data_IF_795173688059
#
_entry.id   IF_795173688059
#
_cell.length_a   1.000
_cell.length_b   1.000
_cell.length_c   1.000
_cell.angle_alpha   90.00
_cell.angle_beta   90.00
_cell.angle_gamma   90.00
#
_symmetry.space_group_name_H-M   'P 1'
#
loop_
_entity.id
_entity.type
_entity.pdbx_description
1 polymer ?
#
# COMPACT_ATOMS: atom_id res chain seq x y z
N UNK A 1 -10.55 30.85 -10.42
CA UNK A 1 -10.48 29.62 -9.20
C UNK A 1 -10.54 28.61 -10.53
N UNK A 2 -9.34 27.50 -10.81
CA UNK A 2 -9.06 26.80 -11.89
C UNK A 2 -10.22 26.13 -11.58
N UNK A 3 -11.13 25.49 -12.91
CA UNK A 3 -11.92 24.25 -12.98
C UNK A 3 -11.10 22.60 -12.98
N UNK A 4 -9.93 22.92 -12.45
CA UNK A 4 -9.32 21.72 -12.40
C UNK A 4 -9.33 20.65 -11.03
N UNK A 5 -9.81 21.64 -9.97
CA UNK A 5 -9.91 21.13 -8.59
C UNK A 5 -10.65 20.22 -8.05
N UNK A 6 -12.11 20.48 -8.68
CA UNK A 6 -12.80 19.84 -8.44
C UNK A 6 -13.28 18.13 -8.68
N UNK A 7 -12.34 17.41 -9.71
CA UNK A 7 -12.16 15.85 -9.97
C UNK A 7 -10.73 15.63 -9.90
N UNK A 8 -9.99 15.47 -8.89
CA UNK A 8 -8.45 15.27 -8.59
C UNK A 8 -8.23 13.46 -9.65
N UNK A 9 -7.28 13.83 -10.18
CA UNK A 9 -7.62 12.03 -10.95
C UNK A 9 -5.65 11.94 -10.59
N UNK A 10 -5.20 10.60 -11.27
CA UNK A 10 -3.62 10.39 -11.45
C UNK A 10 -4.21 9.41 -12.52
N UNK A 11 -3.53 9.82 -13.60
CA UNK A 11 -3.75 9.14 -14.64
C UNK A 11 -2.55 8.68 -15.10
N UNK A 12 -2.29 7.06 -15.43
CA UNK A 12 -0.99 6.32 -16.32
C UNK A 12 -1.56 5.55 -17.51
N UNK A 13 -0.43 6.22 -18.36
CA UNK A 13 -0.86 5.60 -19.79
C UNK A 13 -0.05 4.94 -20.59
N UNK A 14 0.27 3.96 -20.33
CA UNK A 14 1.36 2.91 -21.11
C UNK A 14 2.44 3.38 -20.58
N UNK A 15 2.74 3.44 -19.35
CA UNK A 15 4.20 3.54 -18.66
C UNK A 15 5.07 2.85 -18.78
N UNK A 16 6.29 2.95 -19.28
CA UNK A 16 6.74 1.75 -19.28
C UNK A 16 8.45 2.13 -18.67
N UNK A 17 8.99 1.56 -17.77
CA UNK A 17 10.31 2.14 -16.77
C UNK A 17 11.42 1.01 -17.08
N UNK A 18 12.75 1.42 -17.94
CA UNK A 18 13.66 0.50 -17.93
C UNK A 18 14.94 0.93 -16.97
N UNK A 19 15.49 0.27 -16.00
CA UNK A 19 16.58 0.53 -15.01
C UNK A 19 17.68 0.49 -16.27
N UNK A 20 19.06 1.33 -15.93
CA UNK A 20 20.26 1.11 -16.70
C UNK A 20 20.68 0.11 -16.80
N UNK A 21 20.82 -1.14 -16.16
CA UNK A 21 20.71 -2.69 -16.45
C UNK A 21 20.38 -3.09 -17.44
N UNK A 22 19.14 -2.71 -17.83
CA UNK A 22 17.89 -3.45 -18.74
C UNK A 22 16.83 -3.92 -18.06
N UNK A 23 16.40 -4.27 -16.56
CA UNK A 23 15.57 -4.52 -15.92
C UNK A 23 14.34 -3.61 -16.29
N UNK A 24 13.34 -4.10 -16.87
CA UNK A 24 12.01 -3.39 -16.94
C UNK A 24 11.58 -3.81 -15.55
N UNK A 25 11.35 -2.60 -14.71
CA UNK A 25 10.52 -2.75 -13.39
C UNK A 25 9.22 -2.08 -13.85
N UNK A 26 8.91 -1.48 -14.90
CA UNK A 26 7.41 -1.36 -14.93
C UNK A 26 7.37 -1.65 -17.00
N UNK A 27 6.42 -1.99 -17.57
CA UNK A 27 5.93 -2.49 -18.64
C UNK A 27 4.64 -2.49 -19.11
N UNK A 28 4.01 -1.28 -19.38
CA UNK A 28 3.22 -0.99 -19.98
C UNK A 28 1.72 -0.34 -19.03
N UNK A 29 1.75 -0.04 -18.06
CA UNK A 29 1.11 0.14 -17.14
C UNK A 29 -0.05 1.20 -17.44
N UNK A 30 -1.42 1.02 -17.48
CA UNK A 30 -2.43 1.62 -17.36
C UNK A 30 -3.14 2.00 -16.20
N UNK A 31 -3.51 3.01 -15.41
CA UNK A 31 -4.39 2.90 -14.32
C UNK A 31 -4.70 4.50 -13.85
N UNK A 32 -6.62 4.56 -14.05
CA UNK A 32 -6.67 6.09 -13.22
C UNK A 32 -7.13 5.40 -11.97
N UNK A 33 -6.54 6.35 -11.39
CA UNK A 33 -7.25 6.94 -9.72
C UNK A 33 -7.95 7.83 -9.36
N UNK A 34 -8.86 7.83 -8.73
CA UNK A 34 -9.63 8.59 -8.01
C UNK A 34 -9.49 9.05 -6.57
N UNK A 35 -10.45 10.17 -5.85
CA UNK A 35 -10.58 9.88 -4.38
C UNK A 35 -10.90 8.63 -4.12
N UNK A 36 -10.24 8.31 -2.84
CA UNK A 36 -10.49 7.46 -2.01
C UNK A 36 -9.04 6.79 -1.79
N UNK A 37 -9.25 5.74 -1.05
CA UNK A 37 -8.23 4.63 -0.81
C UNK A 37 -8.04 3.64 -1.72
N UNK A 38 -6.65 3.75 -2.32
CA UNK A 38 -6.35 2.85 -3.45
C UNK A 38 -5.09 2.33 -3.02
N UNK A 39 -5.60 0.48 -3.06
CA UNK A 39 -4.15 -0.32 -2.92
C UNK A 39 -3.77 -0.85 -4.03
N UNK A 40 -2.39 -0.37 -3.91
CA UNK A 40 -1.47 -1.41 -4.93
C UNK A 40 -0.44 -2.41 -4.16
N UNK A 41 -1.10 -3.74 -4.25
CA UNK A 41 -0.85 -4.65 -3.82
C UNK A 41 0.46 -5.66 -5.05
N UNK A 42 1.45 -6.68 -4.67
CA UNK A 42 2.30 -7.20 -5.58
C UNK A 42 3.48 -7.79 -4.21
N UNK A 43 4.20 -8.71 -4.89
CA UNK A 43 5.26 -8.98 -3.92
C UNK A 43 6.52 -7.85 -4.45
N UNK A 44 7.89 -8.36 -3.19
CA UNK A 44 8.53 -7.34 -3.45
C UNK A 44 9.59 -7.49 -4.76
N UNK A 45 9.68 -6.31 -5.55
CA UNK A 45 10.26 -6.26 -6.94
C UNK A 45 9.11 -6.07 -7.80
N UNK A 46 8.00 -6.39 -7.77
CA UNK A 46 6.96 -6.36 -8.28
C UNK A 46 6.76 -5.10 -9.66
N UNK A 47 7.70 -3.61 -8.77
CA UNK A 47 7.41 -2.32 -9.26
C UNK A 47 6.58 -1.58 -8.66
N UNK A 48 6.06 -1.34 -7.50
CA UNK A 48 5.41 -0.85 -6.77
C UNK A 48 6.00 0.57 -6.79
N UNK A 49 7.32 0.39 -5.59
CA UNK A 49 8.20 1.54 -5.52
C UNK A 49 8.16 2.39 -6.78
N UNK A 50 8.40 1.60 -7.99
CA UNK A 50 9.06 2.59 -9.04
C UNK A 50 7.68 3.29 -9.57
N UNK A 51 6.56 2.41 -9.79
CA UNK A 51 5.66 3.64 -10.08
C UNK A 51 4.84 4.22 -9.29
N UNK A 52 5.31 4.17 -8.07
CA UNK A 52 4.79 5.64 -6.82
C UNK A 52 6.13 6.57 -7.49
N UNK A 53 7.56 6.35 -7.01
CA UNK A 53 8.16 7.47 -7.36
C UNK A 53 8.16 8.22 -8.60
N UNK A 54 7.45 7.27 -9.94
CA UNK A 54 7.24 7.96 -10.87
C UNK A 54 6.19 9.10 -11.03
N UNK A 55 5.21 8.73 -10.56
CA UNK A 55 4.09 9.71 -9.94
C UNK A 55 4.65 10.69 -8.94
N UNK A 56 5.60 10.28 -8.30
CA UNK A 56 6.13 11.33 -7.80
C UNK A 56 7.31 12.10 -8.13
N UNK A 57 6.97 12.24 -8.99
CA UNK A 57 7.61 13.25 -10.44
C UNK A 57 9.46 12.90 -9.93
N UNK A 58 10.12 11.84 -8.87
CA UNK A 58 11.08 11.64 -8.50
C UNK A 58 11.72 10.70 -9.48
N UNK A 59 11.12 10.02 -10.35
CA UNK A 59 11.33 9.03 -11.82
C UNK A 59 11.11 9.48 -12.80
N UNK A 60 11.49 9.30 -13.70
CA UNK A 60 11.29 9.44 -15.35
C UNK A 60 11.06 8.57 -15.67
N UNK A 61 9.34 7.97 -16.26
CA UNK A 61 9.75 7.05 -17.01
C UNK A 61 10.16 7.13 -18.54
N UNK A 62 10.79 5.46 -18.85
CA UNK A 62 11.26 5.48 -20.44
C UNK A 62 10.52 6.17 -21.38
N UNK A 63 8.66 5.42 -20.93
CA UNK A 63 8.14 5.45 -22.11
C UNK A 63 6.66 5.66 -21.36
N UNK A 64 5.59 6.20 -22.19
CA UNK A 64 4.39 6.51 -21.78
C UNK A 64 4.28 7.59 -20.88
N UNK A 65 2.92 8.31 -19.89
CA UNK A 65 3.12 9.44 -19.35
C UNK A 65 1.90 9.29 -18.65
N UNK A 66 2.03 10.05 -17.50
CA UNK A 66 1.45 10.28 -15.79
C UNK A 66 1.22 11.44 -15.94
N UNK A 67 -0.33 11.77 -15.25
CA UNK A 67 -0.60 13.09 -14.96
C UNK A 67 -1.22 13.02 -13.15
N UNK A 68 -0.59 13.83 -12.60
CA UNK A 68 -1.72 14.19 -11.18
C UNK A 68 -2.10 15.19 -11.23
N UNK A 69 -4.13 15.28 -11.01
CA UNK A 69 -4.20 16.54 -11.62
C UNK A 69 -4.33 17.94 -12.61
N UNK A 70 -4.51 16.76 -13.69
CA UNK A 70 -4.09 16.95 -14.68
C UNK A 70 -2.30 17.58 -15.15
N UNK A 71 -1.37 17.64 -14.23
CA UNK A 71 0.20 18.06 -14.41
C UNK A 71 1.10 16.84 -14.81
N UNK A 72 1.49 17.24 -15.55
CA UNK A 72 2.65 15.81 -16.28
C UNK A 72 3.85 15.98 -15.12
N UNK A 73 3.67 15.04 -14.97
CA UNK A 73 4.84 14.76 -13.62
C UNK A 73 6.36 14.75 -13.70
N UNK A 74 6.56 14.88 -15.22
CA UNK A 74 7.66 15.36 -16.01
C UNK A 74 8.16 16.57 -16.33
N UNK A 75 7.35 17.09 -17.34
CA UNK A 75 7.20 18.85 -17.46
C UNK A 75 6.35 19.56 -16.41
N UNK A 76 5.86 19.34 -15.90
CA UNK A 76 4.72 20.17 -14.62
C UNK A 76 5.33 19.88 -13.44
N UNK A 77 6.53 19.20 -13.01
CA UNK A 77 6.95 18.82 -11.49
C UNK A 77 6.36 19.84 -10.36
N UNK A 78 6.51 21.06 -10.66
CA UNK A 78 6.44 21.79 -9.40
C UNK A 78 4.87 21.15 -9.54
N UNK A 79 3.62 21.74 -10.29
CA UNK A 79 2.05 21.55 -10.10
C UNK A 79 2.19 20.33 -9.44
N UNK A 80 2.89 19.59 -9.74
CA UNK A 80 2.89 17.78 -9.19
C UNK A 80 2.73 17.89 -7.84
N UNK A 81 4.10 18.54 -7.73
CA UNK A 81 4.71 18.31 -5.65
C UNK A 81 3.69 19.17 -4.95
N UNK A 82 3.14 20.64 -5.28
CA UNK A 82 1.68 21.10 -4.69
C UNK A 82 0.92 19.88 -4.32
N UNK A 83 0.34 19.45 -5.13
CA UNK A 83 -0.76 18.33 -4.94
C UNK A 83 -0.18 17.17 -4.23
N UNK A 84 0.74 16.87 -4.03
CA UNK A 84 1.48 15.48 -3.75
C UNK A 84 1.83 15.51 -2.33
N UNK A 85 1.38 14.58 -1.31
CA UNK A 85 3.01 14.04 -0.15
C UNK A 85 3.17 12.67 -0.35
N UNK A 86 4.55 12.47 0.05
CA UNK A 86 5.08 11.35 -0.08
C UNK A 86 5.48 10.63 1.02
N UNK A 87 5.15 9.36 1.79
CA UNK A 87 5.78 9.05 2.81
C UNK A 87 6.60 7.37 1.87
N UNK A 88 7.96 7.68 2.29
CA UNK A 88 9.07 6.15 1.48
C UNK A 88 8.60 5.21 2.87
N UNK A 89 9.12 4.48 2.22
CA UNK A 89 9.42 3.22 3.08
C UNK A 89 10.12 2.83 4.17
N UNK A 90 11.34 3.76 3.99
CA UNK A 90 12.38 4.55 4.62
C UNK A 90 12.23 5.71 5.00
N UNK A 91 11.63 6.32 6.04
CA UNK A 91 11.37 7.55 6.09
C UNK A 91 12.37 7.42 7.58
N UNK A 92 12.93 8.57 7.98
CA UNK A 92 14.02 9.07 8.31
C UNK A 92 13.75 10.48 9.06
N UNK A 93 12.89 10.36 10.34
CA UNK A 93 12.96 12.49 10.68
C UNK A 93 14.36 12.99 11.57
N UNK A 94 14.61 14.00 12.00
CA UNK A 94 15.38 14.23 12.67
C UNK A 94 15.41 14.31 13.94
N UNK A 95 16.33 13.08 14.49
CA UNK A 95 16.03 12.44 15.52
C UNK A 95 16.44 13.08 16.96
N UNK A 96 17.25 14.40 16.99
CA UNK A 96 17.28 15.30 18.07
C UNK A 96 16.93 16.16 18.28
N UNK A 97 15.85 16.52 17.07
CA UNK A 97 14.51 18.02 17.12
C UNK A 97 13.40 17.46 17.60
N UNK A 98 12.70 18.53 18.56
CA UNK A 98 11.50 18.28 18.49
C UNK A 98 10.13 17.76 17.40
N UNK A 99 9.06 16.87 17.95
CA UNK A 99 8.36 16.79 17.06
C UNK A 99 7.54 17.88 16.23
N UNK A 100 7.19 18.85 16.67
CA UNK A 100 7.14 20.21 16.34
C UNK A 100 7.45 21.30 15.83
N UNK A 101 9.17 21.13 16.10
CA UNK A 101 9.98 21.54 15.44
C UNK A 101 10.47 20.97 14.06
N UNK A 102 10.31 20.11 13.62
CA UNK A 102 10.27 19.36 12.85
C UNK A 102 9.53 19.73 11.87
N UNK A 103 7.90 19.57 12.50
CA UNK A 103 6.95 20.02 11.52
C UNK A 103 6.98 21.45 11.19
N UNK A 104 6.75 22.58 11.79
CA UNK A 104 7.34 23.86 12.04
C UNK A 104 8.26 23.94 10.36
N UNK A 105 9.75 23.28 10.67
CA UNK A 105 10.53 23.81 9.35
C UNK A 105 10.29 22.89 8.23
N UNK A 106 9.10 21.95 7.90
CA UNK A 106 9.05 21.17 6.94
C UNK A 106 7.86 22.08 6.50
N UNK A 107 6.74 22.69 7.59
CA UNK A 107 5.90 23.44 7.04
C UNK A 107 6.10 25.25 6.38
N UNK A 108 7.45 25.57 6.74
CA UNK A 108 8.41 26.70 6.29
C UNK A 108 9.03 26.14 4.58
N UNK A 109 9.54 25.42 4.81
CA UNK A 109 10.32 24.72 3.32
C UNK A 109 8.97 24.46 2.55
N UNK A 110 7.92 24.22 2.90
CA UNK A 110 6.62 24.37 1.89
C UNK A 110 5.78 25.76 1.98
N UNK A 111 6.23 26.38 2.42
CA UNK A 111 6.09 27.79 1.89
C UNK A 111 4.94 28.24 2.90
N UNK A 112 4.97 27.63 3.94
CA UNK A 112 4.05 28.77 4.74
C UNK A 112 4.39 29.65 5.79
N UNK A 113 4.75 30.75 5.39
CA UNK A 113 6.27 32.12 5.98
C UNK A 113 5.21 32.26 6.74
N UNK A 114 4.44 32.60 6.78
CA UNK A 114 2.94 32.69 8.06
C UNK A 114 3.69 32.02 9.63
N UNK A 115 4.04 32.74 10.70
CA UNK A 115 4.19 32.23 11.52
C UNK A 115 3.09 32.06 12.50
N UNK A 116 2.10 32.48 12.58
CA UNK A 116 0.91 32.39 13.05
C UNK A 116 -0.16 30.92 12.24
N UNK A 117 0.08 31.24 10.75
CA UNK A 117 -0.58 30.06 10.31
C UNK A 117 0.13 28.72 10.39
N UNK A 118 1.41 28.82 10.12
CA UNK A 118 2.36 27.61 10.49
C UNK A 118 2.19 26.99 12.00
N UNK A 119 2.02 27.46 13.12
CA UNK A 119 1.67 27.24 14.24
C UNK A 119 0.52 26.26 14.30
N UNK A 120 -0.70 27.48 13.96
CA UNK A 120 -1.88 26.53 13.59
C UNK A 120 -1.89 25.37 12.46
N UNK A 121 -1.39 25.54 11.28
CA UNK A 121 -1.19 24.09 10.99
C UNK A 121 -0.53 22.80 11.47
N UNK A 122 0.66 23.24 12.26
CA UNK A 122 1.26 22.27 12.71
C UNK A 122 0.45 21.48 14.04
N UNK A 123 -0.45 22.21 14.49
CA UNK A 123 -1.47 21.49 15.82
C UNK A 123 -2.52 21.04 15.27
N UNK A 124 -3.29 21.36 13.97
CA UNK A 124 -3.83 20.67 13.26
C UNK A 124 -3.23 19.74 12.58
N UNK A 125 -2.46 19.62 12.11
CA UNK A 125 -1.88 18.53 11.83
C UNK A 125 -1.16 17.18 12.65
N UNK A 126 -0.85 17.93 13.68
CA UNK A 126 -0.31 16.75 15.23
C UNK A 126 -1.41 16.40 15.63
N UNK A 127 -2.67 16.85 15.65
CA UNK A 127 -4.33 16.63 16.42
C UNK A 127 -4.88 15.05 15.22
N UNK A 128 -4.60 15.46 14.09
CA UNK A 128 -5.02 14.66 13.12
C UNK A 128 -4.47 13.26 12.88
N UNK A 129 -3.06 13.21 12.95
CA UNK A 129 -1.82 12.11 13.17
C UNK A 129 -1.72 11.37 14.58
N UNK A 130 -2.59 11.98 16.15
CA UNK A 130 -2.71 11.63 17.19
C UNK A 130 -1.22 11.40 17.54
N UNK A 131 -0.65 12.81 17.51
CA UNK A 131 0.57 13.07 17.89
C UNK A 131 0.79 14.43 18.91
N UNK A 132 -0.51 15.21 19.44
CA UNK A 132 -0.16 16.25 20.03
C UNK A 132 0.20 16.11 21.58
N UNK A 133 0.25 15.07 22.39
CA UNK A 133 0.43 14.72 23.25
C UNK A 133 2.29 14.32 23.38
N UNK A 134 2.76 14.60 22.35
CA UNK A 134 4.11 14.27 22.19
C UNK A 134 4.56 14.90 21.38
N UNK A 135 4.48 16.48 21.09
CA UNK A 135 4.95 17.43 20.29
C UNK A 135 6.12 18.28 20.55
N UNK A 136 5.93 18.05 22.36
CA UNK A 136 7.53 18.34 22.61
C UNK A 136 8.48 17.45 22.49
N UNK A 137 8.44 16.25 22.10
CA UNK A 137 9.29 15.00 22.53
C UNK A 137 10.36 14.87 21.31
N UNK A 138 11.51 14.94 21.40
CA UNK A 138 12.16 14.10 20.87
C UNK A 138 11.95 13.71 20.00
N UNK A 139 12.29 12.93 18.95
CA UNK A 139 12.13 12.25 17.73
C UNK A 139 12.55 10.99 18.23
N UNK A 140 14.09 10.49 18.30
CA UNK A 140 14.51 9.64 18.70
C UNK A 140 13.71 9.11 20.06
N UNK A 141 12.84 9.71 20.79
CA UNK A 141 11.87 9.05 21.77
C UNK A 141 10.85 8.59 21.49
N UNK A 142 10.75 8.46 20.11
CA UNK A 142 9.21 7.94 19.72
C UNK A 142 9.25 6.56 19.51
N UNK A 143 7.75 5.67 19.69
CA UNK A 143 7.58 4.14 19.25
C UNK A 143 7.61 4.81 17.26
N UNK A 144 8.05 2.90 16.88
CA UNK A 144 7.99 2.88 15.69
C UNK A 144 6.74 3.57 14.63
N UNK A 145 5.93 3.35 15.61
CA UNK A 145 4.31 3.53 15.06
C UNK A 145 4.26 5.38 14.86
N UNK A 146 4.53 5.65 15.75
CA UNK A 146 4.73 7.58 16.18
C UNK A 146 5.49 8.02 15.35
N UNK A 147 6.87 7.37 15.09
CA UNK A 147 7.55 7.76 13.74
C UNK A 147 7.07 8.00 12.44
N UNK A 148 6.22 6.70 12.51
CA UNK A 148 5.14 6.26 10.76
C UNK A 148 4.24 7.48 11.08
N UNK A 149 3.68 7.74 12.07
CA UNK A 149 2.68 9.07 11.99
C UNK A 149 3.54 10.65 11.53
N UNK A 150 4.55 10.55 12.65
CA UNK A 150 4.92 11.80 11.79
C UNK A 150 5.48 11.94 10.59
N UNK A 151 5.90 10.93 9.87
CA UNK A 151 6.16 10.99 8.26
C UNK A 151 4.78 10.99 7.70
N UNK A 152 4.10 10.47 8.32
CA UNK A 152 2.26 10.88 7.33
C UNK A 152 1.70 12.35 7.82
N UNK A 153 1.83 12.82 9.05
CA UNK A 153 2.39 14.80 9.20
C UNK A 153 3.16 15.38 8.38
N UNK A 154 4.40 15.17 8.43
CA UNK A 154 5.06 15.28 7.23
C UNK A 154 4.40 15.50 5.89
N UNK A 155 4.19 14.58 4.93
CA UNK A 155 3.57 14.48 3.93
C UNK A 155 2.16 15.46 3.74
N UNK A 156 1.68 15.86 5.12
CA UNK A 156 0.40 16.31 4.72
C UNK A 156 0.77 18.01 4.89
N UNK A 157 1.57 18.43 5.44
CA UNK A 157 1.84 19.61 5.91
C UNK A 157 1.48 20.79 5.07
N UNK A 158 1.36 20.37 3.98
CA UNK A 158 1.17 21.62 2.62
C UNK A 158 0.12 21.20 2.58
N UNK A 159 -1.14 20.60 3.05
CA UNK A 159 -2.79 19.74 2.68
C UNK A 159 -2.73 19.12 0.96
N UNK A 160 -1.80 18.64 0.51
CA UNK A 160 -1.84 17.87 -0.18
C UNK A 160 -3.36 17.15 -0.52
N UNK A 161 -3.75 17.00 -1.80
CA UNK A 161 -4.48 16.49 -2.27
C UNK A 161 -4.71 14.63 -2.84
N UNK A 162 -3.04 14.38 -3.26
CA UNK A 162 -2.83 13.30 -3.06
C UNK A 162 -1.85 12.78 -1.90
N UNK A 163 -1.96 11.18 -1.20
CA UNK A 163 -0.86 11.04 -0.32
C UNK A 163 -0.78 9.49 -1.11
N UNK A 164 0.73 9.38 -1.23
CA UNK A 164 1.44 8.19 -2.24
C UNK A 164 2.16 7.88 -0.41
N UNK A 165 1.83 6.44 0.20
CA UNK A 165 2.27 5.75 0.89
C UNK A 165 2.96 4.44 0.75
N UNK A 166 4.21 4.31 1.07
CA UNK A 166 5.00 3.23 0.40
C UNK A 166 5.62 1.68 1.62
N UNK A 167 4.75 0.83 1.94
CA UNK A 167 4.75 -0.24 2.42
C UNK A 167 5.04 0.36 4.54
N UNK A 168 3.86 1.28 4.49
CA UNK A 168 4.07 1.89 5.88
C UNK A 168 3.82 0.88 7.40
N UNK A 169 3.40 -0.16 7.11
CA UNK A 169 2.87 -0.67 8.19
C UNK A 169 4.21 -2.00 8.90
N UNK A 170 5.44 -1.70 7.58
CA UNK A 170 6.32 -2.97 7.98
C UNK A 170 7.13 -2.70 9.44
N UNK A 171 7.30 -3.75 9.99
CA UNK A 171 7.58 -3.19 11.78
C UNK A 171 7.08 -2.51 12.82
N UNK A 172 5.86 -2.14 12.15
CA UNK A 172 4.58 -1.75 13.65
C UNK A 172 4.19 -2.97 14.13
N UNK A 173 3.85 -2.78 15.48
CA UNK A 173 2.52 -3.96 16.16
C UNK A 173 1.25 -3.91 15.42
N UNK A 174 0.34 -5.26 15.78
CA UNK A 174 -0.58 -5.00 15.48
C UNK A 174 -1.35 -3.82 15.78
N UNK A 175 -1.14 -3.42 16.69
CA UNK A 175 -2.54 -1.58 18.03
C UNK A 175 -2.24 -1.04 16.90
N UNK A 176 -0.42 -0.37 16.31
CA UNK A 176 -0.06 0.55 15.85
C UNK A 176 -0.86 0.00 13.73
N UNK A 177 -0.72 -1.03 13.50
CA UNK A 177 -1.33 -1.18 12.16
C UNK A 177 -2.92 -1.05 12.42
N UNK A 178 -3.41 -1.13 13.68
CA UNK A 178 -5.06 -0.95 13.32
C UNK A 178 -5.13 0.64 13.41
N UNK A 179 -4.42 1.37 14.07
CA UNK A 179 -4.42 3.08 13.95
C UNK A 179 -4.43 3.55 12.77
N UNK A 180 -3.21 2.94 12.12
CA UNK A 180 -2.17 3.55 10.75
C UNK A 180 -3.57 3.42 9.57
N UNK A 181 -4.44 2.36 9.78
CA UNK A 181 -5.44 1.72 8.60
C UNK A 181 -6.34 2.54 8.76
N UNK A 182 -6.81 3.13 10.26
CA UNK A 182 -7.82 4.26 10.40
C UNK A 182 -7.52 5.17 9.82
N UNK A 183 -6.42 5.96 10.37
CA UNK A 183 -5.59 7.35 9.52
C UNK A 183 -5.94 7.58 8.39
N UNK A 184 -5.73 6.11 7.60
CA UNK A 184 -5.49 6.15 6.02
C UNK A 184 -7.15 6.19 5.62
N UNK A 185 -7.53 5.54 6.33
CA UNK A 185 -9.44 5.41 5.74
C UNK A 185 -10.33 6.65 5.90
N UNK A 186 -9.21 7.46 6.88
CA UNK A 186 -10.43 9.00 7.72
C UNK A 186 -9.29 10.00 6.39
N UNK A 187 -8.60 9.86 5.80
CA UNK A 187 -7.85 10.78 5.18
C UNK A 187 -8.29 9.98 3.66
N UNK A 188 -8.66 9.04 2.78
CA UNK A 188 -8.89 8.83 1.93
C UNK A 188 -10.63 9.23 1.42
N UNK A 189 -11.47 9.74 2.75
CA UNK A 189 -12.40 10.73 2.31
C UNK A 189 -12.63 11.60 1.53
N UNK A 190 -11.79 12.33 1.45
CA UNK A 190 -11.34 13.40 0.74
C UNK A 190 -10.14 13.77 -0.15
N UNK A 191 -9.03 12.77 -0.29
CA UNK A 191 -7.89 12.59 -0.52
C UNK A 191 -8.00 11.33 -1.56
N UNK A 192 -6.78 11.56 -2.71
CA UNK A 192 -6.32 10.18 -3.31
C UNK A 192 -5.50 9.69 -2.31
N UNK A 193 -5.49 8.44 -1.91
CA UNK A 193 -4.29 7.53 -1.25
C UNK A 193 -3.99 6.82 -1.78
N UNK A 194 -2.78 6.60 -2.21
CA UNK A 194 -2.09 5.12 -2.23
C UNK A 194 -1.20 4.74 -1.53
N UNK A 195 -1.33 3.31 -1.27
CA UNK A 195 -1.03 2.97 -0.22
C UNK A 195 -0.73 1.43 -0.82
N UNK A 196 0.72 0.82 -0.79
CA UNK A 196 1.55 0.43 -1.26
C UNK A 196 2.18 -0.55 -0.23
N UNK A 197 1.62 -1.91 -0.33
CA UNK A 197 2.15 -3.01 0.36
C UNK A 197 1.92 -4.21 0.01
N UNK A 198 2.75 -5.35 0.33
CA UNK A 198 2.23 -7.06 -0.15
C UNK A 198 1.62 -7.48 1.31
N UNK A 199 1.34 -7.04 1.91
CA UNK A 199 0.36 -7.54 3.36
C UNK A 199 -0.79 -6.69 3.17
N UNK A 200 -1.50 -7.73 2.74
CA UNK A 200 -3.43 -7.63 2.25
C UNK A 200 -3.87 -7.02 3.23
N UNK A 201 -3.51 -7.39 4.60
CA UNK A 201 -4.39 -7.26 5.80
C UNK A 201 -4.49 -5.83 6.21
N UNK A 202 -3.53 -4.88 5.32
CA UNK A 202 -3.12 -3.49 5.73
C UNK A 202 -4.06 -2.28 4.87
N UNK A 203 -4.74 -3.40 3.97
CA UNK A 203 -5.77 -2.48 3.52
C UNK A 203 -7.08 -1.41 3.73
N UNK A 204 -7.38 -2.66 5.15
CA UNK A 204 -8.47 -2.31 5.61
C UNK A 204 -9.75 -2.45 5.17
N UNK A 205 -10.73 -1.91 5.74
CA UNK A 205 -12.51 -1.80 4.72
C UNK A 205 -12.37 -0.53 4.44
N UNK A 206 -11.29 -0.01 4.33
CA UNK A 206 -11.78 1.64 3.56
C UNK A 206 -11.17 1.73 2.09
N UNK A 207 -10.30 0.87 1.79
CA UNK A 207 -9.88 0.69 0.67
C UNK A 207 -11.41 -0.28 -0.37
N UNK A 208 -11.55 0.33 -1.34
CA UNK A 208 -12.54 0.60 -2.67
C UNK A 208 -12.15 0.41 -3.91
N UNK A 209 -11.11 0.45 -4.10
CA UNK A 209 -10.33 -0.26 -5.64
C UNK A 209 -9.19 -0.35 -5.71
N UNK A 210 -8.39 -1.04 -5.84
CA UNK A 210 -6.77 -1.83 -5.87
C UNK A 210 -6.19 -2.46 -6.99
N UNK A 211 -5.24 -2.31 -7.25
CA UNK A 211 -4.53 -3.17 -8.43
C UNK A 211 -3.97 -4.29 -8.17
N UNK A 212 -3.26 -5.36 -8.36
CA UNK A 212 -2.13 -6.37 -7.99
C UNK A 212 -1.25 -6.01 -9.43
N UNK A 213 0.39 -5.84 -9.10
CA UNK A 213 1.55 -5.64 -9.92
C UNK A 213 2.46 -6.74 -9.77
N UNK A 214 2.51 -7.64 -10.37
CA UNK A 214 3.73 -8.23 -10.59
C UNK A 214 4.62 -8.16 -11.90
N UNK A 215 5.33 -8.75 -11.75
CA UNK A 215 6.73 -8.28 -13.18
C UNK A 215 6.39 -6.74 -13.80
N UNK A 216 5.99 -6.31 -12.93
CA UNK A 216 5.99 -4.43 -13.56
C UNK A 216 4.71 -4.07 -14.48
N UNK A 217 3.31 -5.07 -14.51
CA UNK A 217 2.76 -5.62 -15.04
C UNK A 217 1.65 -4.87 -13.89
N UNK A 218 0.11 -4.41 -14.56
CA UNK A 218 -1.05 -4.62 -13.61
C UNK A 218 -1.82 -5.83 -13.96
N UNK A 219 -1.97 -7.05 -13.22
CA UNK A 219 -2.37 -8.71 -13.19
C UNK A 219 -3.88 -8.54 -12.96
N UNK A 220 -4.40 -7.47 -12.04
CA UNK A 220 -5.45 -7.48 -11.66
C UNK A 220 -6.10 -5.62 -11.32
N UNK A 221 -7.40 -5.30 -11.86
CA UNK A 221 -7.73 -4.30 -11.24
C UNK A 221 -9.36 -4.41 -10.44
N UNK A 222 -9.58 -4.21 -9.36
CA UNK A 222 -11.30 -3.69 -8.93
C UNK A 222 -11.28 -3.63 -7.60
N UNK A 223 -12.69 -4.03 -6.74
CA UNK A 223 -12.81 -3.83 -5.66
C UNK A 223 -12.02 -5.24 -5.16
N UNK A 224 -11.81 -4.86 -4.21
CA UNK A 224 -11.72 -6.41 -2.95
C UNK A 224 -12.79 -7.10 -3.05
N UNK A 225 -13.69 -6.85 -3.07
CA UNK A 225 -14.77 -7.79 -3.29
C UNK A 225 -14.72 -8.82 -4.62
N UNK A 226 -13.98 -7.82 -5.42
CA UNK A 226 -14.22 -8.88 -6.93
C UNK A 226 -13.05 -9.56 -6.92
N UNK A 227 -12.27 -9.45 -6.06
CA UNK A 227 -10.95 -10.57 -6.02
C UNK A 227 -11.53 -11.68 -5.14
N UNK A 228 -12.16 -11.39 -4.42
CA UNK A 228 -12.69 -12.10 -2.98
C UNK A 228 -13.74 -13.51 -3.84
N UNK A 229 -14.22 -12.61 -4.94
CA UNK A 229 -15.39 -13.41 -5.55
C UNK A 229 -14.74 -14.86 -6.75
N UNK A 230 -13.13 -13.95 -7.15
CA UNK A 230 -12.65 -14.65 -8.10
C UNK A 230 -12.31 -16.31 -7.44
N UNK A 231 -11.86 -15.84 -6.02
CA UNK A 231 -11.58 -16.59 -5.42
C UNK A 231 -12.55 -17.91 -4.50
N UNK A 232 -13.81 -17.34 -5.10
CA UNK A 232 -15.27 -18.65 -4.41
C UNK A 232 -14.65 -20.19 -5.23
N UNK A 233 -14.86 -20.96 -4.71
CA UNK A 233 -14.72 -22.05 -5.27
C UNK A 233 -13.45 -23.17 -5.73
N UNK A 234 -12.26 -22.45 -5.36
CA UNK A 234 -11.21 -22.79 -5.18
C UNK A 234 -10.69 -22.42 -3.60
N UNK A 235 -10.32 -21.86 -2.88
CA UNK A 235 -10.03 -21.82 -1.23
C UNK A 235 -11.35 -22.90 -0.38
N UNK A 236 -10.85 -23.91 0.13
CA UNK A 236 -11.37 -25.12 0.34
C UNK A 236 -10.82 -25.32 1.65
N UNK A 237 -11.78 -26.15 3.11
CA UNK A 237 -11.53 -26.53 4.07
C UNK A 237 -11.44 -28.17 4.17
N UNK A 238 -10.05 -28.81 4.87
CA UNK A 238 -10.23 -30.60 4.43
C UNK A 238 -9.74 -30.62 5.81
N UNK A 239 -9.81 -31.89 6.59
CA UNK A 239 -9.48 -32.52 7.62
C UNK A 239 -8.43 -33.21 7.48
N UNK A 240 -7.38 -33.67 8.32
CA UNK A 240 -6.49 -34.27 7.96
C UNK A 240 -6.58 -35.43 9.24
N UNK A 241 -6.63 -36.64 9.26
CA UNK A 241 -6.63 -37.59 10.65
C UNK A 241 -5.70 -37.62 11.00
N UNK A 242 -5.00 -38.25 12.24
CA UNK A 242 -4.16 -38.23 13.05
C UNK A 242 -3.29 -39.58 12.35
N UNK A 243 -2.12 -38.99 12.05
CA UNK A 243 -1.06 -39.97 10.78
C UNK A 243 -0.95 -39.26 9.07
N UNK A 244 -1.98 -38.84 8.95
CA UNK A 244 -2.13 -38.43 7.74
C UNK A 244 -1.12 -37.36 7.18
N UNK A 245 -0.18 -37.14 6.18
CA UNK A 245 1.04 -36.42 5.82
C UNK A 245 0.78 -35.50 4.98
N UNK A 246 0.40 -34.41 5.40
CA UNK A 246 0.22 -32.95 4.88
C UNK A 246 -0.96 -33.26 3.62
N UNK A 247 -1.42 -32.32 2.97
CA UNK A 247 -2.12 -31.82 1.30
C UNK A 247 -0.76 -31.82 0.74
N UNK A 248 -1.20 -32.29 -0.50
CA UNK A 248 0.02 -32.19 -1.15
C UNK A 248 0.46 -30.71 -2.03
N UNK A 249 1.77 -30.28 -1.77
CA UNK A 249 1.89 -28.82 -1.57
C UNK A 249 1.91 -28.60 -3.24
N UNK A 250 2.29 -29.16 -3.62
CA UNK A 250 2.03 -29.21 -5.63
C UNK A 250 0.99 -28.67 -6.20
N UNK A 251 -0.09 -29.16 -5.62
CA UNK A 251 -1.29 -28.66 -5.75
C UNK A 251 -2.40 -28.00 -5.08
N UNK A 252 -1.76 -27.39 -3.45
CA UNK A 252 -2.34 -26.52 -3.14
C UNK A 252 -1.74 -26.03 -2.44
N UNK A 253 -1.94 -24.67 -1.89
CA UNK A 253 -0.96 -23.76 -1.01
C UNK A 253 -1.90 -23.48 0.09
N UNK A 254 -1.12 -23.97 0.82
CA UNK A 254 -2.12 -23.91 2.78
C UNK A 254 -1.62 -22.33 3.10
N UNK A 255 -3.16 -21.76 3.90
CA UNK A 255 -3.54 -20.51 3.87
C UNK A 255 -3.12 -20.82 5.30
N UNK A 256 -4.13 -21.91 6.14
CA UNK A 256 -3.84 -22.12 7.74
C UNK A 256 -4.04 -23.38 7.87
N UNK A 257 -3.29 -23.92 8.79
CA UNK A 257 -3.33 -24.79 9.54
C UNK A 257 -3.73 -25.17 11.24
N UNK A 258 -5.13 -25.50 11.44
CA UNK A 258 -5.46 -25.54 12.81
C UNK A 258 -5.66 -26.63 13.63
N UNK A 259 -4.70 -27.13 14.91
CA UNK A 259 -4.96 -28.45 15.26
C UNK A 259 -6.10 -28.22 16.56
N UNK A 260 -7.27 -29.29 15.68
CA UNK A 260 -8.68 -29.78 16.85
C UNK A 260 -8.54 -30.69 17.16
N UNK A 261 -8.29 -30.81 18.58
CA UNK A 261 -8.45 -32.45 19.33
C UNK A 261 -7.38 -33.49 18.33
N UNK A 262 -8.01 -34.29 17.90
CA UNK A 262 -7.13 -35.33 17.27
C UNK A 262 -7.15 -35.40 15.80
N UNK A 263 -7.76 -33.67 15.29
CA UNK A 263 -7.70 -33.57 13.69
C UNK A 263 -6.96 -32.01 13.56
N UNK A 264 -6.43 -32.39 12.58
CA UNK A 264 -5.49 -31.38 11.91
C UNK A 264 -6.49 -30.68 10.22
N UNK A 265 -7.29 -29.41 10.95
CA UNK A 265 -8.16 -28.50 9.85
C UNK A 265 -7.21 -28.03 9.11
N UNK A 266 -7.05 -27.70 7.62
CA UNK A 266 -6.15 -27.31 6.88
C UNK A 266 -7.14 -26.22 6.10
N UNK A 267 -6.79 -25.37 5.78
CA UNK A 267 -7.26 -24.30 4.97
C UNK A 267 -6.76 -23.97 3.75
N UNK A 268 -6.37 -23.85 2.44
CA UNK A 268 -5.91 -24.07 1.61
C UNK A 268 -6.80 -23.71 0.09
N UNK A 269 -5.68 -22.82 -0.88
CA UNK A 269 -6.19 -23.12 -2.37
C UNK A 269 -5.81 -23.85 -3.39
N UNK A 270 -6.34 -23.99 -4.36
CA UNK A 270 -6.09 -24.84 -5.58
C UNK A 270 -5.66 -24.06 -6.25
N UNK A 271 -4.41 -24.96 -6.41
CA UNK A 271 -3.37 -23.95 -7.61
C UNK A 271 -4.49 -24.40 -9.38
N UNK A 272 -4.84 -25.54 -9.53
CA UNK A 272 -5.50 -25.91 -10.63
C UNK A 272 -7.52 -26.31 -10.58
N UNK A 273 -7.74 -25.81 -10.09
CA UNK A 273 -8.89 -25.25 -9.71
C UNK A 273 -9.90 -26.47 -9.11
N UNK A 274 -9.13 -28.10 -9.13
CA UNK A 274 -9.86 -29.06 -8.68
C UNK A 274 -9.55 -29.26 -7.09
N UNK A 275 -10.53 -29.56 -6.02
CA UNK A 275 -10.64 -29.71 -4.61
C UNK A 275 -10.22 -31.55 -3.88
N UNK A 276 -9.53 -31.58 -3.38
CA UNK A 276 -9.27 -32.78 -2.88
C UNK A 276 -10.49 -33.47 -2.03
N UNK A 277 -10.50 -34.96 -2.50
CA UNK A 277 -11.20 -35.75 -1.66
C UNK A 277 -12.27 -35.26 -0.49
N UNK A 278 -13.17 -34.79 0.12
CA UNK A 278 -13.47 -34.94 1.33
C UNK A 278 -13.21 -33.12 1.70
N UNK A 279 -12.85 -32.54 0.80
CA UNK A 279 -12.80 -30.73 0.76
C UNK A 279 -14.05 -30.16 0.60
N UNK A 280 -14.14 -29.41 2.04
CA UNK A 280 -15.24 -28.58 1.67
C UNK A 280 -14.96 -26.95 1.44
N UNK A 281 -15.53 -26.21 -0.04
CA UNK A 281 -15.59 -25.09 -0.88
C UNK A 281 -15.76 -24.16 0.45
N UNK A 282 -15.44 -22.83 0.96
CA UNK A 282 -15.03 -22.08 1.57
C UNK A 282 -15.82 -21.06 0.82
N UNK A 283 -17.12 -20.61 1.94
CA UNK A 283 -18.52 -19.73 1.21
C UNK A 283 -17.74 -18.36 0.81
N UNK A 284 -17.27 -17.65 2.12
CA UNK A 284 -16.85 -16.46 2.22
C UNK A 284 -14.81 -16.39 2.87
N UNK A 285 -14.19 -16.40 1.56
CA UNK A 285 -12.86 -16.43 1.45
C UNK A 285 -12.56 -14.87 1.94
N UNK A 286 -11.51 -14.50 2.60
CA UNK A 286 -10.57 -13.38 3.15
C UNK A 286 -9.95 -13.00 1.86
N UNK A 287 -9.91 -11.73 2.02
CA UNK A 287 -9.01 -11.10 1.28
C UNK A 287 -7.79 -11.39 0.77
N UNK A 288 -7.09 -11.84 1.98
CA UNK A 288 -5.50 -12.55 1.92
C UNK A 288 -5.58 -14.14 1.31
N UNK A 289 -6.92 -14.90 1.77
CA UNK A 289 -6.94 -16.47 0.47
C UNK A 289 -7.65 -15.84 -0.81
N UNK A 290 -8.22 -14.80 -1.33
CA UNK A 290 -7.92 -14.30 -2.47
C UNK A 290 -6.92 -13.90 -3.17
N UNK A 291 -6.18 -13.27 -2.30
CA UNK A 291 -4.59 -12.66 -3.06
C UNK A 291 -3.95 -14.21 -3.75
N UNK A 292 -4.12 -15.10 -2.62
CA UNK A 292 -3.13 -16.17 -2.65
C UNK A 292 -4.11 -16.95 -3.88
N UNK A 293 -5.05 -17.18 -3.49
CA UNK A 293 -5.39 -17.71 -4.64
C UNK A 293 -5.92 -17.16 -6.29
N UNK A 294 -5.11 -15.88 -6.21
CA UNK A 294 -5.14 -15.20 -7.56
C UNK A 294 -3.42 -15.16 -8.00
N UNK A 295 -2.83 -15.21 -6.78
CA UNK A 295 -0.84 -15.41 -7.36
C UNK A 295 -0.78 -17.12 -7.65
N UNK A 296 -1.38 -17.91 -6.89
CA UNK A 296 -1.29 -19.44 -6.93
C UNK A 296 -1.40 -19.81 -8.22
N UNK A 297 -2.61 -19.30 -8.88
CA UNK A 297 -3.44 -19.80 -9.86
C UNK A 297 -2.89 -19.61 -11.31
N UNK A 298 -1.91 -18.52 -11.43
CA UNK A 298 -0.98 -17.96 -12.53
C UNK A 298 0.53 -18.39 -12.51
N UNK A 299 0.81 -19.12 -11.17
CA UNK A 299 1.64 -19.83 -11.23
C UNK A 299 2.93 -18.96 -10.51
N UNK A 300 2.43 -17.55 -9.97
CA UNK A 300 3.47 -17.03 -9.25
C UNK A 300 3.14 -17.30 -7.56
N UNK A 301 4.65 -17.62 -7.06
CA UNK A 301 4.74 -18.24 -5.70
C UNK A 301 4.38 -16.91 -4.86
N UNK A 302 3.47 -16.55 -3.54
CA UNK A 302 3.64 -15.76 -2.69
C UNK A 302 4.52 -15.98 -1.97
N UNK A 303 5.83 -15.59 -1.94
CA UNK A 303 6.48 -15.54 -0.82
C UNK A 303 8.31 -15.53 -1.46
N UNK A 304 8.38 -15.81 -2.36
CA UNK A 304 9.83 -16.28 -2.91
C UNK A 304 10.80 -14.61 -2.77
N UNK A 305 10.58 -13.89 -1.65
CA UNK A 305 10.96 -12.42 -1.45
C UNK A 305 12.14 -12.31 -0.73
N UNK A 306 12.46 -13.74 -0.69
CA UNK A 306 13.94 -13.56 0.49
C UNK A 306 15.10 -14.11 0.52
N UNK A 307 15.34 -14.65 -0.86
CA UNK A 307 16.90 -15.35 -1.19
C UNK A 307 17.23 -14.75 -2.29
N UNK A 308 18.02 -13.58 -2.58
CA UNK A 308 18.89 -13.28 -3.30
C UNK A 308 19.58 -11.69 -3.55
N UNK A 309 20.42 -11.72 -2.11
CA UNK A 309 21.23 -10.37 -2.12
C UNK A 309 22.07 -10.91 -1.13
N UNK A 310 22.79 -11.87 -1.43
CA UNK A 310 24.42 -11.84 -0.89
C UNK A 310 25.20 -11.31 -1.65
#
# INVERSE_FOLDING_TARGET
MNSRENDISINIDRVRHVYKKGNAAINGINLKITTGLFGLLGPNGAGKSTLMRIICSLLVPTEGRVTVGGYDVVRERRGVRRLLGYLPQEFNAWRLHRVEEVLDTLATLSGLENRSERKRRVLEILESVGLNDVAERKVKKLSGGMVRRLGVAQALIHDPKVLIVDEPTVGLDPEERIHFRQLMAKLGRERIIILSTHIVGDLGAGCHDLALIDHGKVEFRGSPENLIAQAKGIVFETTLAEGDKSVPVEQFEVVSQEQRLKRTVIRAVSKNGRLPEGAVPVDNPTLEEAYLAFMSTRGIKAGDSGREAQ
#
